data_IF_515524742415
#
_entry.id   IF_515524742415
#
_cell.length_a   1.000
_cell.length_b   1.000
_cell.length_c   1.000
_cell.angle_alpha   90.00
_cell.angle_beta   90.00
_cell.angle_gamma   90.00
#
_symmetry.space_group_name_H-M   'P 1'
#
loop_
_entity.id
_entity.type
_entity.pdbx_description
1 polymer ?
#
# COMPACT_ATOMS: atom_id res chain seq x y z
N UNK A 1 -14.28 4.38 -8.12
CA UNK A 1 -13.98 3.10 -7.42
C UNK A 1 -13.57 3.04 -6.31
N UNK A 2 -14.47 2.06 -5.61
CA UNK A 2 -14.00 1.99 -3.89
C UNK A 2 -12.54 0.89 -4.04
N UNK A 3 -12.02 1.13 -2.71
CA UNK A 3 -10.63 0.85 -3.04
C UNK A 3 -10.51 0.84 -1.11
N UNK A 4 -10.08 -0.74 -1.29
CA UNK A 4 -9.98 -0.96 0.30
C UNK A 4 -8.98 -1.01 1.34
N UNK A 5 -8.62 -0.64 1.59
CA UNK A 5 -7.05 -0.61 2.46
C UNK A 5 -6.77 -1.26 3.71
N UNK A 6 -6.06 -1.93 3.67
CA UNK A 6 -5.93 -2.94 4.97
C UNK A 6 -4.63 -2.55 5.36
N UNK A 7 -4.15 -2.67 6.85
CA UNK A 7 -2.79 -2.26 7.22
C UNK A 7 -2.68 -3.11 8.27
N UNK A 8 -1.10 -3.47 8.36
CA UNK A 8 -0.51 -4.54 9.67
C UNK A 8 -0.54 -3.64 11.41
N UNK A 9 -1.18 -4.13 12.63
CA UNK A 9 -1.59 -3.21 13.62
C UNK A 9 0.29 -3.05 14.07
N UNK A 10 0.00 -1.98 14.17
CA UNK A 10 1.45 -1.06 15.40
C UNK A 10 1.12 -1.71 16.38
N UNK A 11 1.73 -2.99 16.83
CA UNK A 11 2.37 -3.08 18.18
C UNK A 11 2.23 -1.81 18.70
N UNK A 12 2.36 -1.27 20.36
CA UNK A 12 2.35 0.17 21.21
C UNK A 12 1.92 1.15 20.77
N UNK A 13 0.60 1.11 21.13
CA UNK A 13 -0.24 2.41 21.27
C UNK A 13 -0.42 3.96 20.31
N UNK A 14 0.15 3.78 19.44
CA UNK A 14 -0.24 4.99 18.57
C UNK A 14 -1.20 4.94 17.49
N UNK A 15 -2.08 3.80 17.84
CA UNK A 15 -2.37 3.29 16.35
C UNK A 15 -3.71 2.64 17.17
N UNK A 16 -4.27 2.74 18.70
CA UNK A 16 -4.89 2.07 19.17
C UNK A 16 -6.98 2.84 18.55
N UNK A 17 -6.72 3.59 17.98
CA UNK A 17 -8.08 4.59 17.22
C UNK A 17 -8.33 5.03 16.22
N UNK A 18 -6.73 4.82 14.90
CA UNK A 18 -6.80 4.29 13.55
C UNK A 18 -6.74 3.25 12.92
N UNK A 19 -8.20 3.28 12.33
CA UNK A 19 -8.99 1.93 11.89
C UNK A 19 -7.47 0.86 10.89
N UNK A 20 -7.73 -0.37 11.29
CA UNK A 20 -7.60 -1.46 10.59
C UNK A 20 -7.25 -1.32 8.96
N UNK A 21 -8.68 -1.16 8.95
CA UNK A 21 -9.67 -0.84 7.28
C UNK A 21 -9.73 0.75 7.25
N UNK A 22 -9.28 1.32 5.62
CA UNK A 22 -10.32 2.30 5.40
C UNK A 22 -10.68 1.58 4.11
N UNK A 23 -12.31 2.31 3.90
CA UNK A 23 -12.59 2.50 2.54
C UNK A 23 -12.46 4.16 1.65
N UNK A 24 -11.24 4.06 1.01
CA UNK A 24 -11.30 5.54 -0.21
C UNK A 24 -11.78 5.30 -1.42
N UNK A 25 -12.95 6.28 -2.18
CA UNK A 25 -13.05 6.45 -3.09
C UNK A 25 -11.97 7.46 -4.13
N UNK A 26 -11.70 6.55 -4.92
CA UNK A 26 -10.67 7.14 -6.34
C UNK A 26 -11.36 7.23 -7.36
N UNK A 27 -10.66 8.30 -8.26
CA UNK A 27 -11.82 7.90 -10.09
C UNK A 27 -10.45 6.69 -10.74
N UNK A 28 -11.38 5.74 -11.39
CA UNK A 28 -10.89 4.31 -12.30
C UNK A 28 -9.90 4.71 -12.51
N UNK A 29 -9.57 5.67 -13.58
CA UNK A 29 -8.29 6.33 -14.57
C UNK A 29 -7.10 6.59 -13.68
N UNK A 30 -6.98 7.11 -12.25
CA UNK A 30 -6.20 7.31 -11.40
C UNK A 30 -5.13 6.65 -11.50
N UNK A 31 -3.72 6.50 -11.28
CA UNK A 31 -2.81 5.85 -11.58
C UNK A 31 -2.48 4.98 -10.28
N UNK A 32 -1.97 3.89 -10.01
CA UNK A 32 -1.61 2.93 -8.51
C UNK A 32 -0.47 3.92 -8.40
N UNK A 33 0.56 4.48 -9.01
CA UNK A 33 1.91 5.51 -8.39
C UNK A 33 0.97 7.05 -7.50
N UNK A 34 -0.13 7.45 -8.33
CA UNK A 34 -0.51 8.53 -8.12
C UNK A 34 -1.50 8.24 -6.80
N UNK A 35 -2.39 7.13 -6.65
CA UNK A 35 -3.32 6.57 -5.55
C UNK A 35 -2.02 6.27 -4.07
N UNK A 36 -0.79 5.81 -4.14
CA UNK A 36 -0.39 4.96 -3.45
C UNK A 36 0.15 6.43 -2.65
N UNK A 37 0.44 7.79 -3.92
CA UNK A 37 1.12 9.08 -3.14
C UNK A 37 -0.04 9.78 -2.55
N UNK A 38 -0.62 9.46 -2.80
CA UNK A 38 -2.06 10.29 -2.52
C UNK A 38 -2.36 9.84 -0.86
N UNK A 39 -2.66 8.45 -0.62
CA UNK A 39 -2.60 7.33 0.43
C UNK A 39 -1.68 8.08 1.99
N UNK A 40 -0.31 8.22 1.06
CA UNK A 40 0.83 8.65 2.07
C UNK A 40 1.03 10.03 2.07
N UNK A 41 0.37 10.70 1.93
CA UNK A 41 0.14 11.80 2.24
C UNK A 41 -0.95 12.28 3.16
N UNK A 42 -2.02 11.21 3.29
CA UNK A 42 -3.25 11.55 3.93
C UNK A 42 -3.24 11.10 5.23
N UNK A 43 -1.85 11.21 5.69
CA UNK A 43 -2.18 10.84 7.22
C UNK A 43 -2.26 9.72 7.54
N UNK A 44 -2.48 9.07 7.05
CA UNK A 44 -3.28 7.30 7.23
C UNK A 44 -2.26 6.47 7.81
N UNK A 45 -0.59 7.02 7.75
CA UNK A 45 0.47 5.95 8.30
C UNK A 45 0.89 6.65 9.28
N UNK A 46 1.74 6.24 10.03
CA UNK A 46 2.56 6.91 11.42
C UNK A 46 4.04 7.03 10.61
N UNK A 47 4.51 8.25 10.98
CA UNK A 47 4.89 9.21 9.66
C UNK A 47 6.56 8.61 10.36
N UNK A 48 6.86 8.22 11.60
CA UNK A 48 8.52 6.88 11.58
C UNK A 48 8.54 6.30 11.25
N UNK A 49 7.54 5.55 9.83
CA UNK A 49 7.34 3.64 9.80
C UNK A 49 7.81 3.62 7.97
N UNK A 50 8.25 2.52 7.80
CA UNK A 50 8.39 2.27 6.79
C UNK A 50 7.25 1.11 6.09
N UNK A 51 6.55 1.05 5.40
CA UNK A 51 5.21 0.10 4.68
C UNK A 51 5.77 -0.39 3.51
N UNK A 52 5.27 -1.76 2.97
CA UNK A 52 5.92 -2.50 2.30
C UNK A 52 4.50 -2.69 1.81
N UNK A 53 4.28 -2.32 0.56
CA UNK A 53 2.47 -2.38 -0.22
C UNK A 53 3.04 -3.64 -0.82
N UNK A 54 1.06 -4.31 -0.73
CA UNK A 54 0.98 -5.60 -0.96
C UNK A 54 -0.40 -5.37 -1.47
N UNK A 55 -0.79 -6.48 -3.08
CA UNK A 55 -2.09 -6.53 -3.69
C UNK A 55 -2.99 -7.08 -2.52
N UNK A 56 -4.48 -6.76 -2.61
CA UNK A 56 -5.40 -8.13 -1.75
C UNK A 56 -5.35 -7.10 -0.46
N UNK A 57 -6.23 -8.08 0.67
CA UNK A 57 -6.82 -7.79 1.85
C UNK A 57 -5.58 -8.30 2.94
N UNK A 58 -4.73 -9.26 2.78
CA UNK A 58 -3.71 -9.59 4.31
C UNK A 58 -2.72 -10.27 3.16
N UNK A 59 -1.67 -10.95 4.25
CA UNK A 59 -0.58 -11.83 3.88
C UNK A 59 -0.98 -13.44 3.91
N UNK A 60 -0.73 -14.49 3.27
CA UNK A 60 0.42 -14.19 2.37
C UNK A 60 0.28 -13.41 0.87
N UNK A 61 -0.32 -12.28 0.54
CA UNK A 61 -0.20 -11.37 -0.55
C UNK A 61 1.04 -12.25 -1.21
N UNK A 62 0.74 -11.99 -2.38
CA UNK A 62 1.70 -11.75 -3.82
C UNK A 62 2.45 -11.16 -3.66
N UNK A 63 4.11 -11.02 -4.65
CA UNK A 63 4.79 -9.83 -4.32
C UNK A 63 4.84 -8.67 -3.68
N UNK A 64 5.81 -8.27 -3.26
CA UNK A 64 5.57 -6.76 -2.77
C UNK A 64 5.47 -5.95 -4.18
N UNK A 65 4.52 -4.95 -4.40
CA UNK A 65 4.06 -4.10 -5.19
C UNK A 65 4.93 -2.81 -5.12
N UNK A 66 4.80 -1.95 -3.99
CA UNK A 66 5.87 -0.76 -3.35
C UNK A 66 6.41 -0.78 -2.06
N UNK A 67 7.12 0.12 -1.51
CA UNK A 67 7.29 0.37 -0.08
C UNK A 67 6.84 2.46 -0.16
N UNK A 68 6.79 2.42 1.09
CA UNK A 68 6.68 3.89 1.47
C UNK A 68 7.43 3.92 2.62
N UNK A 69 8.32 4.79 2.78
CA UNK A 69 9.02 5.25 3.87
C UNK A 69 9.07 6.90 4.36
N UNK A 70 8.51 7.56 5.30
CA UNK A 70 8.68 8.95 5.33
C UNK A 70 9.90 9.71 4.68
N UNK A 71 11.41 9.57 5.17
CA UNK A 71 12.49 10.19 4.55
C UNK A 71 12.44 10.04 3.14
N UNK A 72 11.55 9.35 2.13
CA UNK A 72 11.50 9.64 0.90
C UNK A 72 10.53 10.75 0.49
N UNK A 73 10.80 11.16 -0.88
CA UNK A 73 9.38 11.90 -1.21
C UNK A 73 8.70 11.52 -2.19
N UNK A 74 9.10 10.60 -2.51
CA UNK A 74 8.00 9.40 -2.79
C UNK A 74 7.94 7.78 -2.79
N UNK A 75 6.92 7.38 -2.80
CA UNK A 75 6.92 5.85 -2.84
C UNK A 75 7.62 5.29 -3.77
N UNK A 76 8.31 3.93 -3.90
CA UNK A 76 9.16 3.37 -4.58
C UNK A 76 8.72 1.71 -4.62
N UNK A 77 8.40 1.73 -6.27
CA UNK A 77 7.59 0.66 -6.86
C UNK A 77 8.85 -0.06 -7.34
N UNK A 78 8.30 -1.87 -6.93
CA UNK A 78 9.46 -3.07 -7.33
C UNK A 78 9.03 -2.99 -8.63
N UNK A 79 8.04 -2.58 -9.47
CA UNK A 79 7.71 -2.88 -11.26
C UNK A 79 7.35 -1.52 -10.98
N UNK A 80 8.02 -0.79 -12.06
CA UNK A 80 7.40 0.77 -12.99
C UNK A 80 6.63 0.43 -13.16
N UNK A 81 6.04 -0.51 -13.96
CA UNK A 81 5.16 -1.14 -15.12
C UNK A 81 3.68 -0.61 -14.09
N UNK A 82 3.85 -0.97 -12.97
CA UNK A 82 2.50 -1.20 -12.14
C UNK A 82 2.33 0.23 -11.40
N UNK A 83 2.82 1.25 -11.42
CA UNK A 83 2.95 2.47 -11.03
C UNK A 83 2.03 3.33 -11.88
N UNK A 84 2.10 3.18 -13.06
CA UNK A 84 1.44 3.53 -14.18
C UNK A 84 -0.02 2.78 -14.97
N UNK A 85 -0.10 2.22 -14.07
CA UNK A 85 -1.53 1.13 -14.52
C UNK A 85 -2.66 1.81 -13.82
N UNK A 86 -3.55 1.89 -13.98
CA UNK A 86 -5.10 2.21 -13.95
C UNK A 86 -5.24 1.60 -12.43
N UNK A 87 -6.59 2.48 -11.71
CA UNK A 87 -6.61 1.34 -10.40
C UNK A 87 -8.29 0.27 -10.92
N UNK A 88 -8.47 0.94 -12.34
CA UNK A 88 -9.62 0.05 -12.93
C UNK A 88 -9.14 -1.28 -13.93
N UNK A 89 -7.45 -1.24 -14.33
CA UNK A 89 -7.31 -1.84 -15.04
C UNK A 89 -6.39 -3.12 -14.44
N UNK A 90 -6.36 -2.73 -12.50
CA UNK A 90 -5.89 -3.65 -11.74
C UNK A 90 -6.65 -4.23 -11.18
N UNK A 91 -7.91 -3.49 -11.05
CA UNK A 91 -9.04 -4.50 -10.44
C UNK A 91 -9.54 -5.59 -10.94
N UNK A 92 -9.38 -5.34 -12.65
CA UNK A 92 -10.03 -6.50 -12.82
C UNK A 92 -8.94 -7.81 -13.65
N UNK A 93 -7.93 -8.20 -13.22
CA UNK A 93 -6.53 -9.20 -12.64
C UNK A 93 -6.33 -9.66 -12.28
N UNK A 94 -6.20 -9.60 -10.59
CA UNK A 94 -5.93 -9.64 -9.31
C UNK A 94 -6.86 -10.62 -8.62
N UNK A 95 -6.50 -11.80 -8.72
CA UNK A 95 -7.42 -12.83 -8.34
C UNK A 95 -7.66 -13.20 -7.10
N UNK A 96 -7.88 -11.94 -6.29
CA UNK A 96 -8.63 -12.00 -4.75
C UNK A 96 -9.10 -10.78 -5.29
N UNK A 97 -10.22 -10.40 -5.89
CA UNK A 97 -11.75 -9.60 -5.76
C UNK A 97 -11.65 -9.22 -4.67
N UNK A 98 -11.76 -8.66 -4.19
CA UNK A 98 -12.65 -8.43 -2.70
C UNK A 98 -13.89 -8.31 -3.21
N UNK A 99 -14.91 -8.94 -2.33
CA UNK A 99 -16.39 -9.73 -2.38
C UNK A 99 -17.34 -9.54 -3.39
N UNK A 100 -16.92 -8.15 -4.13
CA UNK A 100 -17.79 -7.17 -5.25
C UNK A 100 -16.47 -6.57 -6.32
N UNK A 101 -15.58 -7.27 -6.30
CA UNK A 101 -14.78 -6.62 -7.53
C UNK A 101 -13.56 -5.27 -7.46
N UNK A 102 -13.61 -5.54 -6.02
CA UNK A 102 -12.70 -3.97 -5.26
C UNK A 102 -11.65 -3.95 -5.47
N UNK A 103 -10.44 -3.34 -5.76
CA UNK A 103 -9.15 -3.34 -5.95
C UNK A 103 -8.84 -3.06 -4.13
N UNK A 104 -8.15 -3.92 -3.64
CA UNK A 104 -7.76 -4.07 -2.44
C UNK A 104 -5.87 -4.07 -2.07
N UNK A 105 -5.43 -3.28 -1.27
CA UNK A 105 -4.24 -3.06 -0.53
C UNK A 105 -4.07 -3.17 0.58
N UNK A 106 -2.82 -4.18 1.08
CA UNK A 106 -2.43 -4.42 2.08
C UNK A 106 -0.91 -3.64 2.15
N UNK A 107 -0.84 -2.99 3.38
CA UNK A 107 0.01 -2.20 4.01
C UNK A 107 1.08 -2.55 5.15
N UNK A 108 1.38 -3.91 5.33
CA UNK A 108 2.85 -4.31 5.84
C UNK A 108 3.58 -3.57 6.79
N UNK A 109 3.57 -3.04 8.00
CA UNK A 109 4.47 -2.18 8.92
C UNK A 109 5.65 -3.14 9.12
N UNK A 110 6.63 -2.23 9.13
CA UNK A 110 8.52 -2.64 9.20
C UNK A 110 9.10 -1.79 10.02
N UNK A 111 8.97 -1.69 11.49
CA UNK A 111 9.73 -0.87 12.23
C UNK A 111 10.84 -1.27 12.40
N UNK A 112 11.84 -0.84 12.77
CA UNK A 112 13.27 -0.75 13.24
C UNK A 112 14.21 -1.17 12.05
N UNK A 113 13.79 -1.44 10.92
CA UNK A 113 15.23 -1.61 9.70
C UNK A 113 15.19 -0.30 8.96
N UNK A 114 16.26 0.64 9.02
CA UNK A 114 16.63 1.60 7.79
C UNK A 114 15.74 1.38 6.37
N UNK A 115 15.24 2.00 5.96
CA UNK A 115 14.45 2.35 4.57
C UNK A 115 15.42 1.67 3.34
N UNK A 116 16.31 2.11 3.40
CA UNK A 116 17.58 1.65 2.14
C UNK A 116 17.45 0.14 2.32
N UNK A 117 17.96 -0.14 3.37
CA UNK A 117 18.13 -1.94 4.12
C UNK A 117 16.72 -2.34 3.28
N UNK A 118 15.80 -2.15 4.05
CA UNK A 118 14.68 -2.89 3.35
C UNK A 118 14.27 -2.60 1.90
N UNK A 119 14.84 -1.81 1.08
CA UNK A 119 14.25 -1.80 -0.21
C UNK A 119 15.24 -2.76 -0.78
N UNK A 120 16.79 -2.70 -0.41
CA UNK A 120 17.79 -3.75 -1.08
C UNK A 120 17.38 -5.34 -0.98
N UNK A 121 16.62 -5.70 0.16
CA UNK A 121 15.87 -6.30 0.27
C UNK A 121 14.88 -7.34 0.01
N UNK A 122 14.32 -6.10 -0.67
CA UNK A 122 13.22 -6.38 -1.70
C UNK A 122 13.25 -6.48 -2.86
N UNK A 123 14.29 -5.60 -3.58
CA UNK A 123 14.75 -5.95 -4.80
C UNK A 123 15.47 -7.18 -5.15
N UNK A 124 16.31 -7.94 -4.48
CA UNK A 124 17.12 -8.68 -4.60
C UNK A 124 18.99 -8.36 -4.71
#
# INVERSE_FOLDING_TARGET
MRITLTRASVAMGDDVDAPHEAHLEADGATTLGEFVRQVALSGYFPQMACWVVFDGRRKPAPAPIAMLSAPWEQPRFLDDALRHRSLDSLAGEHGELGENGELSLFFDYRATIAPDVLWQRLIG
#
